data_IF_686346429318
#
_entry.id   IF_686346429318
#
_cell.length_a   1.000
_cell.length_b   1.000
_cell.length_c   1.000
_cell.angle_alpha   90.00
_cell.angle_beta   90.00
_cell.angle_gamma   90.00
#
_symmetry.space_group_name_H-M   'P 1'
#
loop_
_entity.id
_entity.type
_entity.pdbx_description
1 polymer ?
#
# COMPACT_ATOMS: atom_id res chain seq x y z
N UNK A 1 -10.54 -8.34 21.19
CA UNK A 1 -10.25 -9.04 19.17
C UNK A 1 -10.97 -7.63 18.36
N UNK A 2 -10.40 -6.59 17.53
CA UNK A 2 -10.49 -6.00 16.94
C UNK A 2 -11.83 -6.33 15.61
N UNK A 3 -12.41 -5.45 15.25
CA UNK A 3 -12.96 -5.53 13.97
C UNK A 3 -12.17 -6.15 12.82
N UNK A 4 -12.45 -7.03 12.10
CA UNK A 4 -11.75 -7.71 11.03
C UNK A 4 -12.08 -7.04 9.90
N UNK A 5 -14.18 -6.92 9.85
CA UNK A 5 -14.50 -6.19 8.68
C UNK A 5 -14.23 -5.19 8.29
N UNK A 6 -14.48 -4.69 7.24
CA UNK A 6 -14.64 -3.21 6.47
C UNK A 6 -12.86 -2.46 6.56
N UNK A 7 -12.01 -3.42 6.51
CA UNK A 7 -10.75 -3.06 6.84
C UNK A 7 -10.37 -1.73 5.97
N UNK A 8 -10.65 -1.82 4.82
CA UNK A 8 -10.07 0.02 3.67
C UNK A 8 -10.97 1.25 4.22
N UNK A 9 -12.30 0.70 4.37
CA UNK A 9 -13.51 2.01 4.80
C UNK A 9 -12.83 2.31 6.24
N UNK A 10 -12.00 1.65 7.20
CA UNK A 10 -11.84 2.28 8.17
C UNK A 10 -10.31 2.88 7.69
N UNK A 11 -9.41 2.10 7.65
CA UNK A 11 -8.21 2.73 6.49
C UNK A 11 -8.63 4.25 6.33
N UNK A 12 -9.61 4.17 5.22
CA UNK A 12 -9.92 5.41 5.15
C UNK A 12 -10.29 6.20 5.62
N UNK A 13 -11.05 6.44 6.49
CA UNK A 13 -11.76 7.45 7.22
C UNK A 13 -10.39 7.33 8.65
N UNK A 14 -9.54 6.53 8.82
CA UNK A 14 -8.33 6.79 9.96
C UNK A 14 -7.41 7.91 9.73
N UNK A 15 -7.46 7.76 8.25
CA UNK A 15 -6.47 8.54 7.89
C UNK A 15 -7.27 10.06 7.09
N UNK A 16 -8.07 9.91 6.67
CA UNK A 16 -8.79 10.93 6.55
C UNK A 16 -8.99 11.97 7.65
N UNK A 17 -9.31 11.51 8.52
CA UNK A 17 -9.23 12.12 9.92
C UNK A 17 -7.91 12.81 10.51
N UNK A 18 -7.01 12.01 9.86
CA UNK A 18 -5.58 12.64 10.22
C UNK A 18 -4.80 13.48 9.64
N UNK A 19 -5.12 13.53 8.00
CA UNK A 19 -5.09 14.37 7.33
C UNK A 19 -6.12 15.55 7.71
N UNK A 20 -7.11 15.61 8.24
CA UNK A 20 -7.95 16.77 8.37
C UNK A 20 -7.40 17.29 9.75
N UNK A 21 -6.92 17.09 10.36
CA UNK A 21 -6.15 17.56 11.59
C UNK A 21 -5.18 17.49 11.81
N UNK A 22 -4.11 17.63 10.50
CA UNK A 22 -2.63 18.08 10.48
C UNK A 22 -2.43 18.85 8.99
N UNK A 23 -3.69 18.92 8.26
CA UNK A 23 -3.68 19.91 7.25
C UNK A 23 -3.31 21.15 7.29
N UNK A 24 -2.94 21.95 6.20
CA UNK A 24 -2.16 23.72 6.26
C UNK A 24 -3.03 24.28 5.57
N UNK A 25 -3.85 23.38 4.48
CA UNK A 25 -4.56 24.04 3.15
C UNK A 25 -5.29 23.23 3.13
N UNK A 26 -6.62 23.52 2.49
CA UNK A 26 -7.50 22.83 1.53
C UNK A 26 -7.57 22.10 0.64
N UNK A 27 -7.15 21.09 0.06
CA UNK A 27 -6.89 20.24 -1.01
C UNK A 27 -8.11 19.34 -1.65
N UNK A 28 -8.80 20.00 -2.65
CA UNK A 28 -9.83 19.49 -3.59
C UNK A 28 -9.60 18.66 -3.80
N UNK A 29 -8.30 18.07 -4.42
CA UNK A 29 -8.43 16.77 -4.76
C UNK A 29 -7.82 15.59 -3.86
N UNK A 30 -8.02 15.44 -2.35
CA UNK A 30 -7.57 14.65 -1.70
C UNK A 30 -9.18 14.55 -1.53
N UNK A 31 -9.89 15.51 -0.99
CA UNK A 31 -11.33 15.47 -0.89
C UNK A 31 -11.91 14.17 -2.04
N UNK A 32 -12.12 14.92 -3.17
CA UNK A 32 -12.40 13.97 -4.37
C UNK A 32 -11.70 12.87 -4.61
N UNK A 33 -10.44 12.19 -4.21
CA UNK A 33 -9.96 11.06 -4.33
C UNK A 33 -10.39 9.75 -3.14
N UNK A 34 -10.74 10.73 -1.73
CA UNK A 34 -11.52 10.30 -0.77
C UNK A 34 -12.51 9.74 -0.94
N UNK A 35 -13.45 10.72 -1.59
CA UNK A 35 -14.85 10.28 -1.83
C UNK A 35 -15.01 9.11 -3.00
N UNK A 36 -14.27 9.64 -3.86
CA UNK A 36 -13.97 8.46 -4.84
C UNK A 36 -13.51 6.84 -4.45
N UNK A 37 -13.01 6.96 -3.69
CA UNK A 37 -12.24 5.46 -2.40
C UNK A 37 -13.44 5.01 -1.84
N UNK A 38 -14.40 5.67 -1.33
CA UNK A 38 -15.12 5.60 -0.30
C UNK A 38 -16.28 5.06 -1.25
N UNK A 39 -16.55 5.53 -2.43
CA UNK A 39 -17.92 5.22 -3.34
C UNK A 39 -17.19 3.63 -4.39
N UNK A 40 -16.27 3.55 -3.90
CA UNK A 40 -15.31 2.62 -4.50
C UNK A 40 -15.13 0.90 -4.17
N UNK A 41 -15.02 1.24 -2.93
CA UNK A 41 -14.66 0.22 -1.55
C UNK A 41 -14.83 -1.03 -2.34
N UNK A 42 -14.25 -1.96 -2.29
CA UNK A 42 -14.67 -3.40 -2.67
C UNK A 42 -14.71 -4.24 -1.63
N UNK A 43 -15.49 -5.43 -1.50
CA UNK A 43 -15.96 -6.32 -0.69
C UNK A 43 -14.62 -7.03 -0.17
N UNK A 44 -14.56 -7.16 0.83
CA UNK A 44 -13.19 -7.52 2.15
C UNK A 44 -13.74 -9.35 1.32
N UNK A 45 -12.27 -9.58 0.67
CA UNK A 45 -12.59 -11.25 0.50
C UNK A 45 -11.72 -12.04 1.36
N UNK A 46 -11.02 -11.31 2.43
CA UNK A 46 -10.44 -12.23 3.50
C UNK A 46 -10.03 -11.45 4.34
N UNK A 47 -9.71 -12.39 5.55
CA UNK A 47 -9.02 -11.55 6.79
C UNK A 47 -7.73 -12.01 6.99
N UNK A 48 -6.63 -11.68 7.14
CA UNK A 48 -5.49 -11.93 6.85
C UNK A 48 -4.50 -10.79 8.16
N UNK A 49 -3.19 -11.15 8.42
CA UNK A 49 -2.41 -10.23 9.06
C UNK A 49 -1.74 -9.39 8.08
N UNK A 50 -1.62 -8.16 8.63
CA UNK A 50 -1.61 -6.96 7.30
C UNK A 50 -0.19 -6.08 7.70
N UNK A 51 0.54 -5.97 7.59
CA UNK A 51 1.64 -5.37 7.69
C UNK A 51 1.42 -3.95 7.86
N UNK A 52 0.95 -3.36 6.96
CA UNK A 52 0.33 -1.59 6.81
C UNK A 52 0.94 -0.66 6.55
N UNK A 53 2.39 -1.20 6.22
CA UNK A 53 3.70 -0.23 5.64
C UNK A 53 4.47 -1.52 4.39
N UNK A 54 3.89 -2.54 3.48
CA UNK A 54 4.68 -3.36 3.13
C UNK A 54 5.38 -2.82 1.93
N UNK A 55 6.51 -2.31 1.82
CA UNK A 55 7.49 -1.74 0.79
C UNK A 55 9.21 -2.46 1.19
N UNK A 56 9.75 -2.11 0.07
CA UNK A 56 11.12 -2.54 -0.24
C UNK A 56 12.23 -2.37 0.85
N UNK A 57 11.32 -1.27 1.49
CA UNK A 57 12.88 -0.29 2.81
C UNK A 57 12.34 -1.27 3.55
N UNK A 58 11.16 -1.88 3.94
CA UNK A 58 10.91 -3.19 5.21
C UNK A 58 11.28 -4.19 5.31
N UNK A 59 11.69 -5.01 4.12
CA UNK A 59 12.45 -6.44 3.73
C UNK A 59 14.03 -6.29 3.49
N UNK A 60 14.77 -7.10 4.04
CA UNK A 60 15.99 -7.69 4.05
C UNK A 60 15.92 -8.84 3.24
N UNK A 61 16.90 -8.65 2.47
CA UNK A 61 17.60 -9.96 1.47
C UNK A 61 18.81 -10.36 1.77
N UNK A 62 18.44 -11.69 2.08
CA UNK A 62 20.26 -12.36 1.72
C UNK A 62 20.13 -13.52 0.93
N UNK A 63 21.17 -13.77 0.62
CA UNK A 63 21.58 -15.19 -0.42
C UNK A 63 20.42 -15.09 -1.57
N UNK A 64 19.98 -14.32 -1.94
CA UNK A 64 18.38 -13.86 -2.96
C UNK A 64 17.42 -14.52 -2.64
N UNK A 65 17.24 -14.35 -0.99
CA UNK A 65 15.97 -14.66 0.04
C UNK A 65 15.80 -13.73 0.70
N UNK A 66 14.22 -13.81 0.96
CA UNK A 66 13.58 -12.65 1.92
C UNK A 66 14.40 -12.97 3.04
N UNK A 67 14.58 -12.42 4.14
CA UNK A 67 15.65 -12.91 5.45
C UNK A 67 15.04 -12.31 6.76
N UNK A 68 14.09 -11.50 6.34
CA UNK A 68 13.20 -10.51 6.85
C UNK A 68 12.62 -9.50 6.64
N UNK A 69 11.51 -8.81 7.34
CA UNK A 69 10.38 -8.05 7.05
C UNK A 69 10.24 -7.36 8.11
N UNK A 70 10.54 -6.21 8.37
CA UNK A 70 11.04 -5.11 9.10
C UNK A 70 9.65 -4.32 9.56
N UNK A 71 9.31 -3.22 10.66
CA UNK A 71 8.94 -2.32 11.19
C UNK A 71 7.17 -2.96 10.83
N UNK A 72 6.81 -3.81 12.06
CA UNK A 72 5.73 -4.34 12.21
C UNK A 72 4.93 -3.27 12.83
N UNK A 73 4.90 -2.36 13.49
CA UNK A 73 4.15 -1.26 13.79
C UNK A 73 2.91 -1.01 13.76
N UNK A 74 2.19 -1.07 12.27
CA UNK A 74 1.07 -0.92 11.69
C UNK A 74 0.61 -1.88 11.68
N UNK A 75 0.86 -3.40 12.33
CA UNK A 75 0.44 -4.73 11.52
C UNK A 75 -1.27 -4.70 12.24
N UNK A 76 -1.71 -4.91 11.35
CA UNK A 76 -3.18 -5.36 12.11
C UNK A 76 -3.97 -6.50 11.37
N UNK A 77 -5.23 -7.05 11.79
CA UNK A 77 -5.44 -7.61 10.80
C UNK A 77 -6.88 -7.03 9.83
N UNK A 78 -6.57 -7.39 8.91
CA UNK A 78 -7.21 -6.54 7.80
C UNK A 78 -7.80 -7.39 6.55
N UNK A 79 -7.33 -6.68 5.12
CA UNK A 79 -7.53 -7.09 3.92
C UNK A 79 -6.26 -7.11 3.70
N UNK A 80 -5.73 -8.30 3.04
CA UNK A 80 -4.13 -8.44 2.78
C UNK A 80 -4.02 -7.60 0.74
N UNK A 81 -4.98 -7.34 0.63
CA UNK A 81 -4.69 -6.74 -0.61
C UNK A 81 -4.38 -5.27 0.04
N UNK A 82 -4.06 -5.13 0.81
CA UNK A 82 -4.04 -3.88 1.39
C UNK A 82 -2.37 -3.56 0.92
N UNK A 83 -1.69 -4.88 1.51
CA UNK A 83 -0.11 -4.63 1.35
C UNK A 83 0.25 -4.70 0.29
N UNK A 84 -0.39 -5.53 -0.46
CA UNK A 84 -0.13 -5.61 -1.74
C UNK A 84 -0.18 -3.90 -2.88
N UNK A 85 -1.57 -3.16 -2.28
CA UNK A 85 -1.84 -2.08 -2.70
C UNK A 85 -0.43 -1.00 -2.51
N UNK A 86 -0.38 -1.18 -1.44
CA UNK A 86 1.34 -0.59 -0.59
C UNK A 86 2.35 -0.73 -1.71
N UNK A 87 2.82 -2.01 -1.70
CA UNK A 87 4.07 -2.62 -2.45
C UNK A 87 3.41 -1.60 -3.44
N UNK A 88 2.86 -1.92 -4.79
CA UNK A 88 2.22 -1.90 -5.96
C UNK A 88 2.46 0.30 -6.21
N UNK A 89 1.80 0.79 -5.15
CA UNK A 89 1.87 1.90 -4.83
C UNK A 89 3.14 3.03 -4.79
N UNK A 90 4.08 2.23 -3.85
CA UNK A 90 5.30 2.58 -3.79
C UNK A 90 6.47 1.78 -4.89
N UNK A 91 5.93 1.21 -5.92
CA UNK A 91 6.75 0.47 -7.05
C UNK A 91 6.57 1.32 -7.93
N UNK A 92 8.17 2.00 -8.62
CA UNK A 92 7.97 2.79 -9.85
C UNK A 92 8.30 1.38 -11.53
N UNK A 93 7.77 2.07 -12.31
CA UNK A 93 8.00 1.50 -13.80
C UNK A 93 8.99 2.44 -14.21
N UNK A 94 9.75 2.16 -15.91
CA UNK A 94 10.40 2.46 -16.10
C UNK A 94 10.14 3.33 -17.26
N UNK A 95 9.30 2.94 -17.60
CA UNK A 95 7.87 4.00 -18.60
C UNK A 95 7.20 5.11 -18.13
N UNK A 96 7.08 5.42 -16.97
CA UNK A 96 6.61 6.49 -15.88
C UNK A 96 6.94 7.54 -16.02
N UNK A 97 6.27 8.36 -16.82
CA UNK A 97 7.52 10.25 -16.68
C UNK A 97 6.95 10.59 -15.14
N UNK A 98 5.97 10.08 -14.13
CA UNK A 98 5.60 11.08 -13.00
C UNK A 98 5.94 9.57 -11.44
N UNK A 99 7.15 9.47 -11.27
CA UNK A 99 7.26 7.99 -10.69
C UNK A 99 6.92 9.33 -8.89
N UNK A 100 6.25 8.23 -8.29
CA UNK A 100 6.33 9.02 -6.89
C UNK A 100 7.29 9.38 -5.96
N UNK A 101 8.13 8.49 -6.32
CA UNK A 101 9.28 8.54 -5.58
C UNK A 101 10.42 9.05 -6.85
N UNK A 102 11.57 10.16 -6.20
CA UNK A 102 12.54 10.65 -7.50
C UNK A 102 13.74 9.43 -7.43
N UNK A 103 13.70 8.51 -6.19
CA UNK A 103 14.63 7.33 -6.22
C UNK A 103 13.72 5.93 -5.54
N UNK A 104 13.35 5.19 -6.78
CA UNK A 104 12.85 4.24 -5.92
C UNK A 104 13.93 3.03 -6.55
N UNK A 105 14.22 1.98 -5.63
CA UNK A 105 14.96 0.52 -6.18
C UNK A 105 14.09 0.21 -6.91
N UNK A 106 12.93 -0.29 -7.74
CA UNK A 106 12.48 -0.93 -8.77
C UNK A 106 12.48 -0.62 -10.30
N UNK A 107 13.44 1.21 -10.13
CA UNK A 107 13.81 1.27 -11.66
C UNK A 107 15.28 0.49 -11.48
N UNK A 108 15.68 -0.04 -10.87
CA UNK A 108 17.04 -0.90 -11.57
C UNK A 108 17.19 -1.87 -12.20
N UNK A 109 17.80 -2.41 -12.70
CA UNK A 109 17.70 -3.83 -13.48
C UNK A 109 17.78 -5.21 -12.98
N UNK A 110 16.71 -5.95 -13.18
CA UNK A 110 16.11 -7.07 -12.64
C UNK A 110 15.43 -7.16 -11.65
N UNK A 111 14.71 -5.76 -11.67
CA UNK A 111 13.15 -5.77 -10.93
C UNK A 111 12.36 -5.46 -11.77
N UNK A 112 10.75 -6.44 -11.33
CA UNK A 112 9.85 -7.04 -12.05
C UNK A 112 9.09 -5.29 -12.23
N UNK A 113 8.28 -5.54 -13.26
CA UNK A 113 7.04 -4.31 -13.57
C UNK A 113 5.80 -4.65 -12.69
N UNK A 114 5.28 -3.62 -12.43
CA UNK A 114 3.74 -3.72 -11.25
C UNK A 114 3.20 -4.89 -11.84
N UNK A 115 2.70 -4.75 -13.61
CA UNK A 115 1.97 -5.69 -13.93
C UNK A 115 2.71 -7.46 -13.54
N UNK A 116 3.94 -7.58 -14.14
CA UNK A 116 4.04 -9.25 -13.40
C UNK A 116 4.66 -9.30 -12.27
N UNK A 117 4.57 -8.50 -11.10
CA UNK A 117 4.15 -8.63 -9.68
C UNK A 117 2.43 -8.92 -9.66
N UNK A 118 1.69 -8.10 -10.51
CA UNK A 118 0.19 -8.38 -9.58
C UNK A 118 -0.07 -10.00 -10.61
N UNK A 119 0.49 -10.50 -11.39
CA UNK A 119 0.37 -11.77 -11.95
C UNK A 119 1.00 -12.83 -11.64
N UNK A 120 2.09 -12.45 -10.67
CA UNK A 120 2.73 -13.17 -9.59
C UNK A 120 1.69 -13.89 -8.18
N UNK A 121 1.38 -12.83 -7.86
CA UNK A 121 0.32 -12.89 -6.99
C UNK A 121 -1.02 -13.67 -7.03
N UNK A 122 -1.82 -13.64 -8.24
CA UNK A 122 -2.92 -13.92 -8.82
C UNK A 122 -2.44 -15.34 -8.61
N UNK A 123 -1.67 -15.54 -8.95
CA UNK A 123 -0.99 -17.48 -9.28
C UNK A 123 -0.84 -17.90 -8.04
#
# INVERSE_FOLDING_TARGET
MGKHNNYVERQLKRWGKQFEAQKIRDLESMDNATNMLLDTIPEQQRVSLVHGDYRLDNVRIKDNNVAAILDWELCTLGDPLADLGTIIASWSNKDELDTPFIYSPSLSEGFLSRKEILSIYEN
#
